data_IF_594279259954
#
_entry.id   IF_594279259954
#
_cell.length_a   1.000
_cell.length_b   1.000
_cell.length_c   1.000
_cell.angle_alpha   90.00
_cell.angle_beta   90.00
_cell.angle_gamma   90.00
#
_symmetry.space_group_name_H-M   'P 1'
#
loop_
_entity.id
_entity.type
_entity.pdbx_description
1 polymer ?
#
# COMPACT_ATOMS: atom_id res chain seq x y z
N UNK A 1 41.47 -60.39 3.63
CA UNK A 1 40.99 -59.20 3.14
C UNK A 1 39.50 -58.39 3.57
N UNK A 2 40.23 -57.81 3.66
CA UNK A 2 39.32 -56.29 4.46
C UNK A 2 38.32 -56.01 3.43
N UNK A 3 37.13 -55.67 3.91
CA UNK A 3 35.88 -55.04 3.17
C UNK A 3 35.71 -53.62 3.79
N UNK A 4 35.97 -52.55 3.70
CA UNK A 4 35.45 -51.44 4.01
C UNK A 4 34.31 -51.13 3.86
N UNK A 5 33.23 -50.45 5.47
CA UNK A 5 31.57 -50.32 5.47
C UNK A 5 31.56 -48.72 4.43
N UNK A 6 31.21 -48.60 3.77
CA UNK A 6 30.83 -46.85 3.73
C UNK A 6 29.58 -46.39 4.45
N UNK A 7 29.68 -45.79 5.01
CA UNK A 7 28.88 -44.74 5.52
C UNK A 7 28.46 -44.26 4.16
N UNK A 8 26.73 -44.09 4.67
CA UNK A 8 25.27 -42.96 3.70
C UNK A 8 25.92 -41.00 3.66
N UNK A 9 26.11 -40.93 2.71
CA UNK A 9 26.47 -39.35 2.48
C UNK A 9 24.75 -38.33 2.61
N UNK A 10 24.91 -38.13 3.95
CA UNK A 10 23.79 -37.07 3.96
C UNK A 10 23.51 -36.05 3.15
N UNK A 11 23.34 -35.72 1.81
CA UNK A 11 22.90 -34.43 0.86
C UNK A 11 22.44 -33.67 1.67
N UNK A 12 23.08 -32.18 2.31
CA UNK A 12 22.29 -31.05 2.98
C UNK A 12 21.30 -30.77 1.83
N UNK A 13 20.30 -30.83 1.56
CA UNK A 13 19.24 -29.92 0.93
C UNK A 13 19.44 -28.35 1.09
N UNK A 14 19.69 -27.81 -0.20
CA UNK A 14 19.39 -26.05 -0.41
C UNK A 14 18.13 -26.12 0.11
N UNK A 15 17.50 -25.14 1.06
CA UNK A 15 16.65 -24.82 1.54
C UNK A 15 15.67 -24.12 -0.19
N UNK A 16 14.31 -24.77 -0.41
CA UNK A 16 13.33 -24.39 -1.12
C UNK A 16 13.62 -23.17 -1.11
N UNK A 17 13.47 -22.52 -2.53
CA UNK A 17 13.35 -21.19 -3.37
C UNK A 17 11.91 -20.69 -2.55
N UNK A 18 11.53 -19.63 -1.79
CA UNK A 18 10.17 -19.07 -1.17
C UNK A 18 9.45 -18.85 -2.43
N UNK A 19 8.21 -19.13 -2.09
CA UNK A 19 7.16 -19.16 -3.31
C UNK A 19 7.39 -17.31 -3.27
N UNK A 20 7.39 -17.11 -4.60
CA UNK A 20 7.36 -15.37 -4.91
C UNK A 20 6.17 -14.83 -4.23
N UNK A 21 6.68 -14.15 -3.10
CA UNK A 21 5.35 -13.06 -2.64
C UNK A 21 5.07 -12.20 -3.76
N UNK A 22 3.68 -12.09 -3.33
CA UNK A 22 2.33 -11.13 -4.29
C UNK A 22 2.65 -10.03 -4.11
N UNK A 23 3.13 -9.22 -5.16
CA UNK A 23 3.56 -7.91 -5.42
C UNK A 23 2.99 -7.33 -4.07
N UNK A 24 3.71 -7.21 -3.08
CA UNK A 24 3.02 -6.00 -2.21
C UNK A 24 3.31 -4.86 -2.08
N UNK A 25 1.87 -4.01 -2.66
CA UNK A 25 2.19 -2.56 -2.80
C UNK A 25 3.25 -1.43 -1.89
N UNK A 26 3.64 -0.78 -2.41
CA UNK A 26 5.09 0.13 -1.42
C UNK A 26 3.62 1.23 -0.65
N UNK A 27 4.85 1.40 0.52
CA UNK A 27 3.60 2.67 1.02
C UNK A 27 3.73 3.96 0.17
N UNK A 28 4.38 4.05 -0.82
CA UNK A 28 4.64 5.61 -1.89
C UNK A 28 3.04 4.70 -2.68
N UNK A 29 2.97 3.83 -3.25
CA UNK A 29 1.35 3.09 -4.20
C UNK A 29 0.55 3.65 -2.95
N UNK A 30 0.24 3.31 -1.69
CA UNK A 30 -0.49 4.06 -0.81
C UNK A 30 -0.85 5.34 -0.96
N UNK A 31 -0.11 5.82 -0.51
CA UNK A 31 -0.22 7.62 -0.37
C UNK A 31 0.33 8.16 -1.71
N UNK A 32 -0.35 7.69 -2.88
CA UNK A 32 -0.68 8.29 -4.12
C UNK A 32 -1.59 7.64 -4.29
N UNK A 33 -2.56 6.80 -3.74
CA UNK A 33 -4.08 6.02 -3.94
C UNK A 33 -4.96 6.45 -3.11
N UNK A 34 -4.40 7.15 -2.22
CA UNK A 34 -4.77 7.99 -1.18
C UNK A 34 -5.14 9.36 -1.43
N UNK A 35 -4.31 9.84 -2.13
CA UNK A 35 -3.96 11.24 -2.37
C UNK A 35 -5.09 11.41 -3.85
N UNK A 36 -5.15 10.63 -4.78
CA UNK A 36 -5.84 10.64 -5.96
C UNK A 36 -7.85 10.67 -5.24
N UNK A 37 -7.69 9.95 -4.37
CA UNK A 37 -9.11 9.58 -3.68
C UNK A 37 -9.42 10.48 -2.83
N UNK A 38 -8.42 11.03 -2.68
CA UNK A 38 -9.02 12.43 -1.54
C UNK A 38 -8.96 13.85 -2.50
N UNK A 39 -8.52 14.11 -3.75
CA UNK A 39 -8.48 15.05 -4.32
C UNK A 39 -9.71 14.67 -4.98
N UNK A 40 -10.71 13.89 -5.44
CA UNK A 40 -11.59 13.89 -5.87
C UNK A 40 -12.37 14.26 -5.28
N UNK A 41 -12.52 14.31 -4.29
CA UNK A 41 -13.28 14.56 -3.03
C UNK A 41 -13.61 16.86 -3.24
N UNK A 42 -12.18 17.17 -3.46
CA UNK A 42 -12.23 18.33 -3.13
C UNK A 42 -12.57 18.64 -5.20
N UNK A 43 -11.98 17.91 -6.05
CA UNK A 43 -12.38 18.15 -7.01
C UNK A 43 -13.87 18.31 -7.66
N UNK A 44 -14.76 17.24 -7.04
CA UNK A 44 -16.20 17.10 -7.24
C UNK A 44 -16.77 18.27 -6.55
N UNK A 45 -16.52 19.32 -5.60
CA UNK A 45 -17.04 20.17 -4.50
C UNK A 45 -16.45 21.55 -6.08
N UNK A 46 -15.29 21.54 -6.33
CA UNK A 46 -14.96 22.68 -6.91
C UNK A 46 -15.76 22.70 -8.32
N UNK A 47 -16.03 21.65 -8.97
CA UNK A 47 -16.67 21.24 -10.55
C UNK A 47 -17.98 21.84 -10.07
N UNK A 48 -19.18 21.66 -8.77
CA UNK A 48 -20.12 22.40 -9.01
C UNK A 48 -19.94 23.24 -8.52
N UNK A 49 -19.43 24.16 -7.89
CA UNK A 49 -19.23 25.49 -7.70
C UNK A 49 -19.13 26.72 -8.27
N UNK A 50 -18.12 25.96 -9.48
CA UNK A 50 -17.97 26.41 -10.68
C UNK A 50 -18.71 26.09 -12.05
N UNK A 51 -19.62 25.26 -12.11
CA UNK A 51 -20.48 25.13 -12.38
C UNK A 51 -21.89 26.13 -12.36
N UNK A 52 -21.81 26.51 -11.22
CA UNK A 52 -23.13 27.37 -10.27
C UNK A 52 -22.41 29.42 -10.79
N UNK A 53 -21.22 29.28 -10.83
CA UNK A 53 -20.61 30.52 -11.20
C UNK A 53 -20.67 30.79 -12.35
N UNK A 54 -20.65 29.86 -12.99
CA UNK A 54 -20.87 29.49 -15.22
C UNK A 54 -22.58 30.01 -15.34
N UNK A 55 -23.21 29.36 -14.58
CA UNK A 55 -24.45 29.59 -14.74
C UNK A 55 -25.17 30.95 -14.36
N UNK A 56 -24.55 31.69 -13.33
CA UNK A 56 -24.60 33.18 -13.16
C UNK A 56 -23.72 34.14 -13.93
N UNK A 57 -23.42 33.69 -14.81
CA UNK A 57 -22.61 34.86 -15.72
C UNK A 57 -21.23 34.89 -15.55
N UNK A 58 -20.42 33.83 -14.45
CA UNK A 58 -19.15 34.76 -14.27
C UNK A 58 -18.27 33.74 -15.51
N UNK A 59 -17.39 35.21 -16.45
CA UNK A 59 -16.18 35.12 -17.30
C UNK A 59 -15.38 33.63 -16.64
N UNK A 60 -15.06 32.54 -17.33
CA UNK A 60 -13.50 32.11 -17.04
C UNK A 60 -14.67 30.53 -16.38
N UNK A 61 -15.84 30.79 -15.76
CA UNK A 61 -16.33 29.66 -14.42
C UNK A 61 -16.47 28.62 -15.36
N UNK A 62 -16.91 28.72 -16.71
CA UNK A 62 -17.45 26.83 -17.28
C UNK A 62 -16.10 26.17 -17.61
N UNK A 63 -14.79 27.10 -17.83
CA UNK A 63 -13.79 26.10 -17.89
C UNK A 63 -13.23 25.43 -17.20
N UNK A 64 -13.24 26.50 -15.71
CA UNK A 64 -12.80 25.63 -14.43
C UNK A 64 -13.48 25.06 -14.15
N UNK A 65 -14.52 24.97 -14.21
CA UNK A 65 -15.46 23.40 -14.11
C UNK A 65 -15.24 22.04 -14.91
N UNK A 66 -15.30 22.58 -16.06
CA UNK A 66 -14.62 21.51 -17.09
C UNK A 66 -13.19 20.67 -16.77
N UNK A 67 -12.26 22.10 -16.17
CA UNK A 67 -11.12 21.79 -16.35
C UNK A 67 -10.81 20.57 -14.97
N UNK A 68 -11.62 20.99 -13.59
CA UNK A 68 -11.95 19.85 -12.57
C UNK A 68 -13.07 19.34 -13.11
N UNK A 69 -13.71 19.00 -13.41
CA UNK A 69 -14.45 17.56 -14.51
C UNK A 69 -13.19 16.47 -15.31
N UNK A 70 -12.60 17.02 -15.82
CA UNK A 70 -11.66 15.97 -16.44
C UNK A 70 -10.33 15.59 -15.41
N UNK A 71 -10.04 16.00 -14.84
CA UNK A 71 -8.77 15.45 -13.76
C UNK A 71 -9.57 14.89 -12.56
N UNK A 72 -11.30 15.30 -12.49
CA UNK A 72 -11.78 14.41 -11.94
C UNK A 72 -12.16 13.01 -12.31
N UNK A 73 -12.92 12.63 -13.87
CA UNK A 73 -12.75 12.02 -14.24
C UNK A 73 -10.71 11.25 -14.84
N UNK A 74 -10.09 11.81 -14.97
CA UNK A 74 -8.64 10.99 -15.01
C UNK A 74 -8.26 10.21 -13.63
N UNK A 75 -8.22 11.06 -12.57
CA UNK A 75 -7.95 10.05 -11.06
C UNK A 75 -9.22 9.22 -10.99
N UNK A 76 -10.74 9.05 -11.64
CA UNK A 76 -11.68 8.24 -11.20
C UNK A 76 -10.87 6.96 -11.75
N UNK A 77 -10.64 7.28 -13.46
CA UNK A 77 -9.96 6.06 -14.31
C UNK A 77 -8.60 5.09 -13.57
N UNK A 78 -7.81 6.33 -13.26
CA UNK A 78 -6.62 5.92 -12.76
C UNK A 78 -6.56 4.70 -11.60
N UNK A 79 -7.90 4.90 -11.04
CA UNK A 79 -8.33 4.59 -9.24
C UNK A 79 -8.76 3.13 -9.73
N UNK A 80 -9.75 3.00 -10.91
CA UNK A 80 -10.18 1.90 -11.37
C UNK A 80 -9.51 0.83 -12.17
N UNK A 81 -9.42 1.30 -13.59
CA UNK A 81 -8.38 0.43 -14.25
C UNK A 81 -6.71 0.47 -14.21
N UNK A 82 -6.13 1.22 -13.65
CA UNK A 82 -4.59 1.71 -13.39
C UNK A 82 -3.70 1.75 -14.71
N UNK A 83 -4.47 1.37 -15.68
CA UNK A 83 -3.91 1.09 -17.40
C UNK A 83 -2.90 1.99 -17.66
N UNK A 84 -1.91 2.18 -18.07
CA UNK A 84 -0.52 3.05 -18.23
C UNK A 84 -0.12 3.74 -17.35
N UNK A 85 -0.51 3.39 -15.71
CA UNK A 85 0.17 3.84 -14.54
C UNK A 85 0.64 2.77 -13.74
N UNK A 86 1.67 3.45 -12.60
CA UNK A 86 2.22 2.07 -11.80
C UNK A 86 1.49 2.24 -11.00
N UNK A 87 -0.37 2.42 -11.02
CA UNK A 87 -1.39 2.02 -9.64
C UNK A 87 -1.97 0.88 -10.34
N UNK A 88 -2.22 0.27 -8.94
CA UNK A 88 -2.88 -1.18 -9.58
C UNK A 88 -4.57 -1.45 -10.15
N UNK A 89 -5.12 -0.39 -9.70
CA UNK A 89 -6.73 -0.37 -10.27
C UNK A 89 -7.48 -0.67 -9.04
N UNK A 90 -8.47 -1.18 -8.89
CA UNK A 90 -9.38 -2.21 -7.61
C UNK A 90 -8.48 -3.69 -7.83
N UNK A 91 -8.10 -3.21 -6.98
CA UNK A 91 -7.16 -4.50 -6.51
C UNK A 91 -7.24 -5.77 -5.17
N UNK A 92 -8.63 -5.45 -4.57
CA UNK A 92 -8.71 -6.23 -3.65
C UNK A 92 -10.22 -6.32 -3.23
N UNK A 93 -10.77 -7.18 -2.73
CA UNK A 93 -12.41 -6.99 -2.45
C UNK A 93 -12.96 -6.18 -1.66
N UNK A 94 -12.60 -5.71 -0.49
CA UNK A 94 -13.24 -4.10 -0.26
C UNK A 94 -13.33 -3.56 -0.95
N UNK A 95 -12.20 -2.99 -1.62
CA UNK A 95 -12.42 -2.18 -2.94
C UNK A 95 -13.41 -2.23 -4.25
N UNK A 96 -13.71 -3.57 -4.05
CA UNK A 96 -14.40 -3.98 -5.63
C UNK A 96 -15.73 -3.93 -4.75
N UNK A 97 -16.30 -3.90 -2.98
CA UNK A 97 -16.98 -3.58 -2.66
C UNK A 97 -17.48 -2.40 -2.48
N UNK A 98 -16.71 -1.62 -2.27
CA UNK A 98 -16.53 0.16 -1.95
C UNK A 98 -17.15 0.25 -3.47
N UNK A 99 -16.57 0.03 -4.32
CA UNK A 99 -16.79 0.46 -5.74
C UNK A 99 -18.23 -0.43 -6.47
N UNK A 100 -18.36 -1.23 -6.44
CA UNK A 100 -19.08 -2.43 -7.51
C UNK A 100 -20.54 -2.65 -6.61
N UNK A 101 -20.11 -2.69 -4.74
CA UNK A 101 -21.13 -3.19 -3.92
C UNK A 101 -22.62 -2.49 -4.22
N UNK A 102 -24.17 -2.68 -4.57
CA UNK A 102 -24.91 -2.29 -4.73
C UNK A 102 -25.81 -2.08 -2.77
N UNK A 103 -26.29 -1.04 -2.42
CA UNK A 103 -26.53 -0.75 -0.95
C UNK A 103 -27.80 -2.35 -0.82
N UNK A 104 -27.94 -2.25 0.41
CA UNK A 104 -28.77 -3.23 0.92
C UNK A 104 -30.19 -3.16 0.25
N UNK A 105 -30.64 -1.72 -0.02
CA UNK A 105 -31.77 -1.61 -1.00
C UNK A 105 -32.15 -1.84 -2.13
N UNK A 106 -30.66 -2.35 -2.94
CA UNK A 106 -30.47 -2.44 -4.62
C UNK A 106 -30.41 -1.02 -4.99
N UNK A 107 -30.05 0.15 -4.22
CA UNK A 107 -29.36 1.30 -4.90
C UNK A 107 -27.85 1.30 -5.55
N UNK A 108 -27.70 2.04 -6.25
CA UNK A 108 -25.90 1.90 -7.81
C UNK A 108 -25.00 1.90 -6.23
N UNK A 109 -23.86 1.44 -6.93
CA UNK A 109 -22.95 0.88 -6.96
C UNK A 109 -22.21 2.73 -6.24
N UNK A 110 -21.05 2.54 -5.77
CA UNK A 110 -19.92 3.38 -5.80
C UNK A 110 -19.50 4.52 -7.16
N UNK A 111 -19.37 3.31 -8.14
CA UNK A 111 -18.51 3.29 -9.26
C UNK A 111 -20.25 3.86 -10.14
N UNK A 112 -21.07 3.46 -10.15
CA UNK A 112 -22.15 3.87 -10.91
C UNK A 112 -22.28 5.56 -10.08
N UNK A 113 -22.49 5.68 -8.97
CA UNK A 113 -23.28 6.50 -8.07
C UNK A 113 -21.84 8.10 -8.88
N UNK A 114 -20.69 7.54 -9.15
CA UNK A 114 -19.38 8.47 -9.58
C UNK A 114 -19.50 8.86 -11.08
N UNK A 115 -20.35 7.41 -11.56
CA UNK A 115 -20.57 8.04 -13.40
C UNK A 115 -21.39 8.26 -13.45
N UNK A 116 -22.99 8.03 -12.90
CA UNK A 116 -23.89 8.81 -12.98
C UNK A 116 -24.03 10.41 -12.62
N UNK A 117 -22.89 10.80 -11.78
CA UNK A 117 -22.33 12.66 -11.43
C UNK A 117 -22.02 12.47 -12.74
N UNK A 118 -21.08 12.27 -13.08
CA UNK A 118 -19.98 12.39 -14.55
C UNK A 118 -21.02 12.59 -15.61
N UNK A 119 -21.94 11.92 -16.33
CA UNK A 119 -22.62 12.26 -16.94
C UNK A 119 -23.46 13.72 -17.28
N UNK A 120 -24.05 13.46 -15.53
CA UNK A 120 -24.82 14.79 -15.19
C UNK A 120 -24.22 16.46 -15.42
N UNK A 121 -22.71 16.08 -15.24
CA UNK A 121 -21.77 16.86 -15.02
C UNK A 121 -21.44 17.77 -16.45
N UNK A 122 -21.47 16.76 -16.90
CA UNK A 122 -21.09 16.97 -18.99
C UNK A 122 -22.47 17.63 -19.61
N UNK A 123 -23.55 17.08 -19.31
CA UNK A 123 -25.34 17.71 -19.57
C UNK A 123 -25.26 19.25 -19.05
N UNK A 124 -24.82 19.28 -17.55
CA UNK A 124 -24.82 20.68 -16.94
C UNK A 124 -23.66 21.57 -17.59
N UNK A 125 -23.07 21.82 -18.15
CA UNK A 125 -21.76 21.96 -18.80
C UNK A 125 -22.04 22.36 -20.57
N UNK A 126 -22.98 21.02 -21.34
CA UNK A 126 -22.93 21.59 -22.43
C UNK A 126 -24.32 22.48 -22.45
N UNK A 127 -25.44 22.91 -21.48
CA UNK A 127 -26.84 23.13 -21.09
C UNK A 127 -26.37 24.59 -21.08
N UNK A 128 -25.41 24.72 -20.20
CA UNK A 128 -24.63 26.31 -19.67
C UNK A 128 -24.19 26.86 -21.16
N UNK A 129 -23.24 26.06 -21.62
CA UNK A 129 -22.18 26.73 -22.89
C UNK A 129 -23.67 27.01 -23.97
N UNK A 130 -24.63 26.34 -24.20
CA UNK A 130 -25.75 26.77 -25.30
C UNK A 130 -26.70 27.92 -24.86
N UNK A 131 -26.48 28.09 -23.46
CA UNK A 131 -27.44 29.03 -23.04
C UNK A 131 -28.91 28.24 -22.81
N UNK A 132 -29.14 27.13 -22.29
CA UNK A 132 -29.84 26.38 -22.53
C UNK A 132 -30.71 26.75 -21.57
N UNK A 133 -32.45 26.77 -21.65
CA UNK A 133 -33.77 27.02 -20.76
C UNK A 133 -33.05 25.84 -19.51
N UNK A 134 -33.40 24.79 -20.09
CA UNK A 134 -33.02 23.80 -18.93
C UNK A 134 -32.23 23.95 -18.03
N UNK A 135 -30.97 24.55 -18.45
CA UNK A 135 -29.36 24.20 -17.41
C UNK A 135 -29.89 24.48 -15.90
N UNK A 136 -31.00 25.63 -15.15
CA UNK A 136 -31.04 25.50 -14.38
C UNK A 136 -31.54 24.32 -13.18
N UNK A 137 -32.60 23.73 -14.10
CA UNK A 137 -32.82 22.57 -13.14
C UNK A 137 -31.93 21.25 -13.51
N UNK A 138 -31.08 21.26 -14.47
CA UNK A 138 -30.51 20.17 -14.92
C UNK A 138 -28.90 20.69 -13.51
N UNK A 139 -28.34 21.49 -13.08
CA UNK A 139 -27.19 22.24 -12.46
C UNK A 139 -28.12 21.48 -10.73
N UNK A 140 -29.55 22.13 -10.45
CA UNK A 140 -30.13 21.77 -9.37
C UNK A 140 -29.80 20.12 -8.85
N UNK A 141 -30.11 19.65 -9.81
CA UNK A 141 -30.02 18.10 -9.99
C UNK A 141 -28.47 18.01 -9.70
N UNK A 142 -27.53 18.18 -9.93
CA UNK A 142 -25.84 18.06 -10.46
C UNK A 142 -26.15 18.76 -8.48
N UNK A 143 -26.24 19.87 -7.81
CA UNK A 143 -26.36 20.14 -6.74
C UNK A 143 -26.52 19.17 -5.61
N UNK A 144 -27.90 18.68 -6.29
CA UNK A 144 -28.41 17.33 -5.01
C UNK A 144 -27.61 16.24 -5.15
N UNK A 145 -27.20 15.93 -5.66
CA UNK A 145 -26.11 14.80 -6.68
C UNK A 145 -24.70 14.91 -5.66
N UNK A 146 -24.29 15.71 -5.55
CA UNK A 146 -22.79 16.57 -4.67
C UNK A 146 -22.66 15.90 -3.53
N UNK A 147 -23.84 15.73 -2.49
CA UNK A 147 -24.11 15.22 -1.45
C UNK A 147 -23.76 13.55 -0.90
N UNK A 148 -24.50 12.77 -1.84
CA UNK A 148 -24.97 11.41 -1.90
C UNK A 148 -23.45 10.58 -2.72
N UNK A 149 -22.65 12.26 -3.44
CA UNK A 149 -21.24 11.38 -4.18
C UNK A 149 -20.26 11.89 -2.98
N UNK A 150 -19.80 12.99 -2.15
CA UNK A 150 -18.96 13.35 -1.47
C UNK A 150 -19.07 11.53 -0.50
N UNK A 151 -20.05 11.05 -0.12
CA UNK A 151 -20.38 10.07 0.96
C UNK A 151 -19.46 8.96 0.50
N UNK A 152 -20.09 8.53 -0.96
CA UNK A 152 -19.51 7.10 -1.72
C UNK A 152 -17.86 8.05 -1.63
N UNK A 153 -17.07 9.14 -2.25
CA UNK A 153 -15.75 9.34 -1.98
C UNK A 153 -15.16 9.25 -0.70
N UNK A 154 -16.14 9.66 0.11
CA UNK A 154 -15.58 9.39 1.72
C UNK A 154 -15.09 8.05 1.91
N UNK A 155 -16.12 7.04 1.48
CA UNK A 155 -16.21 5.63 1.94
C UNK A 155 -14.72 5.01 1.57
N UNK A 156 -14.84 5.61 -0.08
CA UNK A 156 -13.86 4.83 -1.29
C UNK A 156 -12.33 5.43 -0.29
N UNK A 157 -12.32 6.39 0.05
CA UNK A 157 -11.08 6.98 0.86
C UNK A 157 -10.64 6.07 2.18
N UNK A 158 -11.65 6.20 2.77
CA UNK A 158 -11.17 5.15 4.14
C UNK A 158 -11.19 3.32 4.15
N UNK A 159 -11.37 3.07 2.96
CA UNK A 159 -11.20 1.86 2.81
C UNK A 159 -9.89 1.62 2.17
N UNK A 160 -8.67 2.73 1.42
CA UNK A 160 -7.49 3.29 1.23
C UNK A 160 -6.84 3.37 2.07
N UNK A 161 -7.20 4.15 3.08
CA UNK A 161 -6.74 4.77 4.48
C UNK A 161 -6.40 2.97 5.28
N UNK A 162 -7.47 2.38 5.42
CA UNK A 162 -7.41 1.05 6.61
C UNK A 162 -6.52 -0.19 5.57
N UNK A 163 -6.62 -0.28 4.36
CA UNK A 163 -5.81 -0.59 3.47
C UNK A 163 -4.27 -0.82 3.71
N UNK A 164 -4.07 0.88 3.47
CA UNK A 164 -2.56 1.19 4.26
C UNK A 164 -2.18 1.09 5.25
N UNK A 165 -3.07 1.39 6.64
CA UNK A 165 -2.91 0.83 7.91
C UNK A 165 -2.75 -0.45 8.26
N UNK A 166 -3.47 -1.44 7.39
CA UNK A 166 -3.31 -2.39 7.76
C UNK A 166 -2.01 -3.03 6.96
N UNK A 167 -1.48 -3.02 6.17
CA UNK A 167 -0.40 -3.23 5.32
C UNK A 167 0.96 -2.67 5.91
N UNK A 168 0.98 -1.54 6.67
CA UNK A 168 1.99 -0.93 7.58
C UNK A 168 2.43 -1.72 8.38
N UNK A 169 0.84 -2.23 9.76
CA UNK A 169 1.41 -2.82 10.81
C UNK A 169 1.74 -4.26 10.63
N UNK A 170 1.05 -4.73 8.75
CA UNK A 170 1.80 -6.30 8.76
C UNK A 170 3.36 -5.99 8.62
N UNK A 171 3.63 -5.22 7.56
CA UNK A 171 5.05 -4.89 7.17
C UNK A 171 6.18 -5.05 8.73
N UNK A 172 5.51 -3.84 9.57
CA UNK A 172 6.15 -3.83 10.84
C UNK A 172 6.33 -4.80 11.49
N UNK A 173 5.01 -5.51 12.26
CA UNK A 173 4.96 -7.22 12.43
C UNK A 173 6.33 -8.07 11.86
N UNK A 174 6.45 -8.22 10.70
CA UNK A 174 7.29 -8.84 9.41
C UNK A 174 8.51 -8.75 9.62
N UNK A 175 9.38 -7.33 9.96
CA UNK A 175 10.26 -6.97 10.50
C UNK A 175 10.67 -7.45 11.49
N UNK A 176 9.92 -7.49 12.73
CA UNK A 176 10.18 -7.41 14.16
C UNK A 176 10.35 -9.25 14.02
N UNK A 177 9.58 -9.55 13.45
CA UNK A 177 9.62 -11.62 13.86
C UNK A 177 11.13 -11.92 12.92
N UNK A 178 11.31 -11.11 11.98
CA UNK A 178 12.59 -11.51 11.75
C UNK A 178 13.99 -11.00 11.72
N UNK A 179 13.54 -9.62 12.57
CA UNK A 179 14.52 -9.30 13.79
C UNK A 179 14.80 -10.50 14.95
N UNK A 180 13.52 -10.70 15.35
CA UNK A 180 13.58 -11.74 16.78
C UNK A 180 14.62 -13.31 15.73
N UNK A 181 14.34 -13.65 14.69
CA UNK A 181 15.17 -14.46 13.95
C UNK A 181 16.34 -14.70 14.06
N UNK A 182 16.75 -13.49 13.27
CA UNK A 182 18.55 -13.03 13.60
C UNK A 182 18.93 -12.96 15.14
N UNK A 183 18.37 -12.47 16.18
CA UNK A 183 18.84 -12.28 17.25
C UNK A 183 18.83 -13.90 17.78
N UNK A 184 17.76 -14.88 17.77
CA UNK A 184 18.10 -16.27 18.05
C UNK A 184 19.05 -16.77 17.18
N UNK A 185 19.42 -16.93 16.05
CA UNK A 185 20.32 -17.64 15.33
C UNK A 185 21.45 -16.54 16.16
N UNK A 186 21.81 -15.13 16.26
CA UNK A 186 23.06 -14.52 17.18
C UNK A 186 23.53 -15.40 18.22
N UNK A 187 22.17 -15.88 18.97
CA UNK A 187 22.49 -16.04 20.48
C UNK A 187 23.08 -17.51 19.87
N UNK A 188 22.58 -18.78 19.51
CA UNK A 188 22.94 -19.55 19.13
C UNK A 188 24.69 -19.71 18.51
N UNK A 189 24.83 -18.89 17.39
CA UNK A 189 26.40 -18.89 17.68
C UNK A 189 27.19 -18.66 18.20
N UNK A 190 26.79 -17.60 19.50
CA UNK A 190 27.62 -17.34 20.72
C UNK A 190 27.84 -18.02 21.35
N UNK A 191 26.89 -19.49 21.93
CA UNK A 191 26.85 -20.49 22.57
C UNK A 191 27.64 -21.12 21.70
N UNK A 192 27.49 -21.36 20.35
CA UNK A 192 28.85 -22.24 19.78
C UNK A 192 29.79 -21.90 19.71
N UNK A 193 30.51 -20.17 19.61
CA UNK A 193 31.71 -19.72 19.55
C UNK A 193 32.13 -19.47 21.32
N UNK A 194 31.08 -19.24 22.21
CA UNK A 194 32.09 -19.69 23.43
C UNK A 194 32.55 -21.23 23.96
N UNK A 195 31.26 -22.39 23.67
CA UNK A 195 31.99 -23.79 23.65
C UNK A 195 32.66 -24.12 22.89
N UNK A 196 33.40 -23.84 21.57
CA UNK A 196 34.86 -23.05 20.51
C UNK A 196 35.83 -22.89 21.51
N UNK A 197 35.48 -21.98 21.94
CA UNK A 197 36.52 -20.84 23.59
C UNK A 197 37.01 -21.74 24.09
N UNK A 198 36.29 -22.68 24.95
CA UNK A 198 36.49 -23.49 26.06
C UNK A 198 37.17 -25.01 26.26
N UNK A 199 36.89 -25.31 24.76
CA UNK A 199 37.54 -26.25 24.06
C UNK A 199 38.68 -26.26 23.82
N UNK A 200 38.92 -24.64 22.59
CA UNK A 200 40.33 -24.45 22.85
C UNK A 200 41.05 -23.90 23.58
N UNK A 201 41.21 -23.37 24.88
CA UNK A 201 41.54 -23.15 26.64
C UNK A 201 42.06 -24.94 26.46
N UNK A 202 41.18 -25.78 26.98
CA UNK A 202 41.49 -26.98 27.30
C UNK A 202 42.54 -27.87 26.27
N UNK A 203 42.33 -27.56 24.99
CA UNK A 203 43.26 -28.10 24.18
C UNK A 203 45.10 -27.49 24.10
N UNK A 204 44.95 -26.33 25.00
CA UNK A 204 46.47 -25.45 25.24
C UNK A 204 47.06 -24.75 24.15
N UNK A 205 48.18 -24.85 23.90
CA UNK A 205 49.03 -25.19 22.13
C UNK A 205 48.44 -25.32 21.46
N UNK A 206 47.56 -26.49 21.21
CA UNK A 206 46.83 -27.15 20.49
C UNK A 206 45.88 -26.46 19.65
N UNK A 207 44.73 -25.87 20.81
CA UNK A 207 44.25 -24.96 20.13
C UNK A 207 44.44 -23.35 20.24
N UNK A 208 45.07 -22.85 19.83
CA UNK A 208 45.56 -21.71 19.65
C UNK A 208 44.79 -21.23 18.62
N UNK A 209 45.01 -21.63 16.92
CA UNK A 209 44.04 -20.77 16.30
C UNK A 209 42.66 -20.88 16.26
N UNK A 210 42.38 -22.72 17.00
CA UNK A 210 40.66 -22.37 16.89
C UNK A 210 40.18 -21.18 18.05
N UNK A 211 41.31 -20.68 18.72
CA UNK A 211 40.48 -19.78 20.06
C UNK A 211 40.05 -18.62 19.11
N UNK A 212 41.41 -17.75 17.94
CA UNK A 212 41.19 -17.22 17.38
C UNK A 212 39.91 -16.72 16.55
N UNK A 213 39.66 -18.24 15.60
CA UNK A 213 38.13 -18.10 15.45
C UNK A 213 37.03 -17.83 15.80
N UNK A 214 37.27 -18.12 17.08
CA UNK A 214 35.93 -18.53 18.17
C UNK A 214 35.62 -16.70 18.47
N UNK A 215 36.65 -16.52 18.45
CA UNK A 215 36.77 -15.04 19.52
C UNK A 215 35.94 -13.76 18.19
N UNK A 216 36.92 -14.45 16.85
CA UNK A 216 35.96 -13.64 15.65
C UNK A 216 34.30 -13.51 15.44
N UNK A 217 34.35 -14.89 15.73
CA UNK A 217 32.54 -15.05 15.70
C UNK A 217 32.08 -15.11 16.96
N UNK A 218 32.16 -14.25 17.87
CA UNK A 218 32.14 -13.75 19.11
C UNK A 218 31.62 -12.54 19.11
N UNK A 219 32.61 -11.87 18.09
CA UNK A 219 32.64 -10.24 18.10
C UNK A 219 31.82 -9.83 16.82
N UNK A 220 31.41 -11.00 15.80
CA UNK A 220 30.57 -10.58 14.51
C UNK A 220 28.89 -11.04 15.38
N UNK A 221 28.55 -11.96 16.00
CA UNK A 221 27.87 -11.74 16.86
C UNK A 221 27.55 -10.53 17.95
N UNK A 222 28.30 -10.00 18.43
CA UNK A 222 28.28 -8.90 19.46
C UNK A 222 28.00 -7.95 18.13
N UNK A 223 28.03 -7.67 17.52
CA UNK A 223 27.81 -6.46 15.92
C UNK A 223 26.69 -6.52 15.89
N UNK A 224 25.86 -8.02 15.36
CA UNK A 224 24.29 -8.02 15.05
C UNK A 224 23.66 -8.10 15.57
N UNK A 225 23.91 -8.56 17.38
CA UNK A 225 22.86 -7.73 18.20
C UNK A 225 22.78 -6.08 18.25
N UNK A 226 23.80 -5.67 18.30
CA UNK A 226 23.37 -4.23 17.97
C UNK A 226 22.62 -3.45 16.92
N UNK A 227 23.10 -4.63 15.78
CA UNK A 227 22.61 -4.01 14.36
C UNK A 227 21.05 -4.25 14.73
N UNK A 228 20.35 -4.98 15.16
CA UNK A 228 18.89 -5.54 15.62
C UNK A 228 18.17 -4.67 16.61
N UNK A 229 19.22 -4.68 17.65
CA UNK A 229 19.04 -3.27 18.46
C UNK A 229 18.33 -1.88 18.15
N UNK A 230 19.76 -1.10 17.02
CA UNK A 230 18.96 -0.12 16.31
C UNK A 230 18.05 -0.45 14.96
N UNK A 231 17.88 -1.66 14.35
CA UNK A 231 16.70 -1.94 13.40
C UNK A 231 15.16 -1.74 14.24
N UNK A 232 15.26 -2.12 15.37
CA UNK A 232 14.15 -2.32 16.22
C UNK A 232 13.67 -0.95 17.00
N UNK A 233 14.15 -0.37 17.36
CA UNK A 233 14.33 1.08 18.01
C UNK A 233 14.50 2.08 16.71
N UNK A 234 14.20 1.85 15.35
CA UNK A 234 14.37 2.84 14.18
C UNK A 234 12.76 2.20 14.06
N UNK A 235 12.38 1.21 13.95
CA UNK A 235 11.08 0.85 13.78
C UNK A 235 10.11 0.97 14.52
N UNK A 236 10.41 1.64 15.91
CA UNK A 236 9.14 2.18 16.69
C UNK A 236 8.84 3.75 17.06
N UNK A 237 10.05 4.50 16.11
CA UNK A 237 9.71 5.50 15.73
C UNK A 237 8.76 5.58 14.96
#
# INVERSE_FOLDING_TARGET
MLHPQRAPAHLIGLPDTPPATPARLSGEVFGRLINLSGRRRFTSQRLVLYALLAAQGREGALQVSRDALAAFCEAHLLLIDGQGSSLPGVFCDELRQAYYATGPRGGDGGHDTIQAFIVLARRVHEAIAAGSVGAPALLDQLVERGTPLLAVLNQITQVYEDLARRQATQARKQLVDVMGEIEAISMQARIVAFNAQVVAAHAGKAGSEFSVVAGELSRITGRIDELVRDALRGSAA
#
